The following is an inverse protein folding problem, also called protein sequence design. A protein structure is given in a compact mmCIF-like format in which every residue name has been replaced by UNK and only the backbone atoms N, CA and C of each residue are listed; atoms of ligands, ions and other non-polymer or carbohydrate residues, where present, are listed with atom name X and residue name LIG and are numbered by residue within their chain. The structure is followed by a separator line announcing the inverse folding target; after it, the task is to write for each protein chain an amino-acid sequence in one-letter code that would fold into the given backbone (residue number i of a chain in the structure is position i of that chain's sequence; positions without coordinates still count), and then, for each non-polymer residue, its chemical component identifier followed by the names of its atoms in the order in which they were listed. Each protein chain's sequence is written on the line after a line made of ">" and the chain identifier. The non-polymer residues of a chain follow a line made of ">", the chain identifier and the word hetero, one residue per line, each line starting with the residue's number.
data_IF_506931636763
#
_entry.id   IF_506931636763
#
_cell.length_a   1.000
_cell.length_b   1.000
_cell.length_c   1.000
_cell.angle_alpha   90.00
_cell.angle_beta   90.00
_cell.angle_gamma   90.00
#
_symmetry.space_group_name_H-M   'P 1'
#
loop_
_entity.id
_entity.type
_entity.pdbx_description
1 polymer ?
#
# COMPACT_ATOMS: atom_id res chain seq x y z
N UNK A 1 -16.06 -9.29 21.09
CA UNK A 1 -15.50 -9.67 20.19
C UNK A 1 -14.36 -9.45 20.39
N UNK A 2 -13.31 -10.05 19.74
CA UNK A 2 -11.84 -10.42 20.05
C UNK A 2 -11.51 -8.88 19.62
N UNK A 3 -9.64 -8.54 20.10
CA UNK A 3 -9.52 -7.14 19.63
C UNK A 3 -9.01 -7.89 18.36
N UNK A 4 -8.32 -9.14 17.73
CA UNK A 4 -7.61 -9.48 16.75
C UNK A 4 -8.38 -9.41 15.60
N UNK A 5 -10.20 -9.67 15.94
CA UNK A 5 -10.99 -9.85 15.09
C UNK A 5 -11.06 -8.24 14.45
N UNK A 6 -10.90 -7.24 15.67
CA UNK A 6 -11.75 -6.12 15.15
C UNK A 6 -10.48 -5.33 14.06
N UNK A 7 -9.21 -6.00 14.05
CA UNK A 7 -8.20 -5.63 13.22
C UNK A 7 -8.14 -6.30 11.72
N UNK A 8 -8.61 -7.30 11.78
CA UNK A 8 -8.84 -8.16 10.37
C UNK A 8 -9.98 -7.43 10.03
N UNK A 9 -11.27 -7.21 10.91
CA UNK A 9 -12.06 -6.48 10.36
C UNK A 9 -11.70 -5.42 9.29
N UNK A 10 -11.04 -4.56 10.31
CA UNK A 10 -11.00 -3.24 9.28
C UNK A 10 -10.12 -3.32 8.50
N UNK A 11 -9.26 -4.25 8.18
CA UNK A 11 -8.34 -4.48 6.88
C UNK A 11 -9.09 -4.95 5.56
N UNK A 12 -9.87 -5.77 5.96
CA UNK A 12 -11.30 -6.40 4.94
C UNK A 12 -12.11 -5.16 4.44
N UNK A 13 -12.29 -4.49 5.32
CA UNK A 13 -13.82 -3.26 5.12
C UNK A 13 -12.86 -2.68 4.33
N UNK A 14 -11.45 -1.93 4.45
CA UNK A 14 -10.41 -1.37 3.76
C UNK A 14 -10.52 -2.27 2.09
N UNK A 15 -9.98 -3.22 2.30
CA UNK A 15 -10.00 -3.98 0.95
C UNK A 15 -11.24 -4.05 -0.18
N UNK A 16 -12.42 -4.64 1.22
CA UNK A 16 -13.99 -4.58 0.05
C UNK A 16 -14.49 -3.34 -0.43
N UNK A 17 -13.85 -1.91 0.07
CA UNK A 17 -14.47 -0.60 -0.52
C UNK A 17 -13.27 -0.24 -1.71
N UNK A 18 -12.51 -1.03 -2.09
CA UNK A 18 -11.88 -1.03 -3.17
C UNK A 18 -12.35 -0.98 -4.37
N UNK A 19 -12.36 -0.30 -5.28
CA UNK A 19 -13.05 -0.21 -6.84
C UNK A 19 -12.46 0.34 -7.53
N UNK A 20 -12.75 -0.01 -9.13
CA UNK A 20 -12.22 0.22 -10.14
C UNK A 20 -10.80 0.05 -10.14
N UNK A 21 -10.06 0.83 -10.51
CA UNK A 21 -8.41 0.90 -10.81
C UNK A 21 -7.83 0.54 -9.63
N UNK A 22 -8.22 1.03 -8.76
CA UNK A 22 -7.31 0.47 -7.15
C UNK A 22 -7.52 -0.80 -6.96
N UNK A 23 -8.72 -1.35 -7.47
CA UNK A 23 -8.84 -3.10 -6.91
C UNK A 23 -7.92 -3.48 -8.00
N UNK A 24 -8.13 -3.51 -9.36
CA UNK A 24 -7.35 -4.31 -10.49
C UNK A 24 -5.67 -4.16 -9.92
N UNK A 25 -5.72 -2.83 -9.65
CA UNK A 25 -3.90 -3.26 -9.38
C UNK A 25 -3.66 -3.40 -8.26
N UNK A 26 -4.52 -3.76 -7.29
CA UNK A 26 -4.24 -4.09 -5.65
C UNK A 26 -4.28 -5.75 -6.14
N UNK A 27 -5.26 -6.06 -6.94
CA UNK A 27 -5.14 -7.50 -7.51
C UNK A 27 -4.05 -8.27 -8.26
N UNK A 28 -4.07 -7.67 -9.30
CA UNK A 28 -2.25 -7.91 -10.15
C UNK A 28 -1.75 -8.04 -8.71
N UNK A 29 -1.17 -6.88 -7.92
CA UNK A 29 0.20 -7.38 -6.97
C UNK A 29 -0.29 -8.72 -6.62
N UNK A 30 -1.42 -8.62 -5.90
CA UNK A 30 -1.71 -9.97 -4.97
C UNK A 30 -1.40 -11.19 -5.54
N UNK A 31 -1.57 -11.11 -7.12
CA UNK A 31 -1.54 -12.26 -7.59
C UNK A 31 -0.54 -12.80 -8.72
N UNK A 32 0.00 -11.71 -8.76
CA UNK A 32 1.46 -12.14 -9.42
C UNK A 32 2.83 -11.42 -8.59
N UNK A 33 2.47 -11.07 -7.65
CA UNK A 33 3.87 -10.45 -6.77
C UNK A 33 4.30 -9.09 -6.70
N UNK A 34 5.54 -8.68 -6.58
CA UNK A 34 5.97 -7.86 -6.72
C UNK A 34 6.03 -7.11 -8.43
N UNK A 35 5.79 -5.56 -8.74
CA UNK A 35 5.96 -5.55 -9.92
C UNK A 35 6.25 -3.95 -10.21
N UNK A 36 6.70 -3.29 -11.16
CA UNK A 36 7.10 -1.54 -11.30
C UNK A 36 5.49 -1.39 -12.03
N UNK A 37 5.07 0.36 -11.61
CA UNK A 37 4.01 0.83 -11.94
C UNK A 37 3.73 0.42 -14.13
N UNK A 38 4.60 0.72 -14.45
CA UNK A 38 4.76 -0.03 -15.66
C UNK A 38 4.24 -1.06 -16.48
N UNK A 39 4.40 -2.28 -15.48
CA UNK A 39 4.53 -3.07 -15.54
C UNK A 39 3.07 -3.28 -15.36
N UNK A 40 2.43 -3.23 -14.26
CA UNK A 40 1.06 -3.07 -13.90
C UNK A 40 0.21 -2.22 -14.55
N UNK A 41 1.17 -1.13 -15.09
CA UNK A 41 -0.22 -0.43 -16.53
C UNK A 41 -0.31 -1.50 -17.79
N UNK A 42 0.71 -2.22 -18.24
CA UNK A 42 0.85 -3.03 -19.15
C UNK A 42 -0.19 -4.12 -18.73
N UNK A 43 -0.23 -4.68 -17.83
CA UNK A 43 -0.58 -5.78 -17.29
C UNK A 43 -2.27 -5.51 -17.19
N UNK A 44 -2.90 -3.99 -16.88
CA UNK A 44 -4.21 -3.75 -16.59
C UNK A 44 -4.76 -3.07 -17.89
N UNK A 45 -3.85 -3.14 -18.59
CA UNK A 45 -3.93 -2.70 -20.14
C UNK A 45 -4.92 -1.46 -20.20
N UNK A 46 -3.82 -0.07 -19.51
CA UNK A 46 -4.07 0.94 -19.46
C UNK A 46 -2.44 2.11 -18.90
N UNK A 47 -2.97 3.49 -19.13
CA UNK A 47 -1.62 4.34 -19.61
C UNK A 47 -1.23 4.64 -17.90
N UNK A 48 0.10 4.57 -17.51
CA UNK A 48 1.17 3.99 -16.32
C UNK A 48 0.67 5.71 -15.76
N UNK A 49 0.01 6.62 -16.23
CA UNK A 49 -0.32 7.52 -15.24
C UNK A 49 -1.77 7.60 -14.97
N UNK A 50 -2.93 6.58 -15.23
CA UNK A 50 -3.49 6.00 -14.58
C UNK A 50 -3.22 4.85 -13.44
N UNK A 51 -1.94 4.21 -13.24
CA UNK A 51 -1.29 3.84 -12.41
C UNK A 51 -0.71 4.26 -11.24
N UNK A 52 0.17 5.25 -11.75
CA UNK A 52 0.66 6.38 -10.34
C UNK A 52 0.13 6.80 -9.48
N UNK A 53 -0.85 7.23 -9.22
CA UNK A 53 -2.11 7.82 -8.21
C UNK A 53 -2.67 6.82 -7.70
N UNK A 54 -3.16 5.38 -8.25
CA UNK A 54 -3.72 4.84 -7.22
C UNK A 54 -2.52 3.47 -6.58
N UNK A 55 -1.37 3.57 -6.94
CA UNK A 55 -0.13 3.03 -5.99
C UNK A 55 -0.04 3.86 -5.10
N UNK A 56 0.26 5.25 -5.56
CA UNK A 56 -0.13 6.18 -3.91
C UNK A 56 -0.82 5.84 -3.07
N UNK A 57 -2.37 5.94 -3.51
CA UNK A 57 -3.16 6.06 -2.91
C UNK A 57 -3.11 4.47 -1.96
N UNK A 58 -2.68 3.59 -2.53
CA UNK A 58 -3.26 2.04 -1.46
C UNK A 58 -2.00 1.88 -0.73
N UNK A 59 -0.73 2.90 -1.41
CA UNK A 59 0.33 2.99 0.02
C UNK A 59 -0.09 3.85 1.34
N UNK A 60 -0.83 4.62 0.78
CA UNK A 60 -1.21 5.26 2.15
C UNK A 60 -2.69 5.04 2.75
N UNK A 61 -3.11 3.67 2.39
CA UNK A 61 -4.04 3.10 2.83
C UNK A 61 -3.45 1.45 3.53
N UNK A 62 -1.97 1.59 3.20
CA UNK A 62 -1.35 0.80 3.91
C UNK A 62 -1.54 -0.83 3.43
N UNK A 63 -2.01 -1.12 2.03
CA UNK A 63 -2.08 -2.35 1.40
C UNK A 63 -1.36 -2.45 0.44
N UNK A 64 0.19 -1.76 0.11
CA UNK A 64 0.87 -1.48 -0.57
C UNK A 64 2.47 -1.12 -0.56
N UNK A 65 3.40 -1.51 -0.26
CA UNK A 65 4.45 -0.88 0.23
C UNK A 65 5.71 -0.95 -1.30
N UNK A 66 6.72 0.17 -0.88
CA UNK A 66 7.91 0.03 -1.73
C UNK A 66 8.99 -0.92 -1.57
N UNK A 67 9.27 -1.60 -2.31
CA UNK A 67 10.13 -2.56 -1.71
C UNK A 67 11.60 -2.25 -2.32
N UNK A 68 11.68 -1.18 -3.44
CA UNK A 68 12.95 -1.33 -4.23
C UNK A 68 12.28 0.54 -4.57
N UNK A 69 13.13 0.88 -3.88
CA UNK A 69 13.01 2.79 -4.25
C UNK A 69 13.61 2.75 -5.99
N UNK A 70 13.08 3.75 -6.71
CA UNK A 70 13.30 4.19 -7.82
C UNK A 70 14.54 4.29 -7.85
N UNK A 71 15.63 3.77 -9.02
CA UNK A 71 16.90 4.75 -8.53
C UNK A 71 17.12 5.63 -9.72
N UNK A 72 17.70 6.88 -9.42
CA UNK A 72 18.12 8.22 -10.09
C UNK A 72 19.50 7.58 -10.97
N UNK A 73 19.79 6.82 -11.13
CA UNK A 73 21.38 6.32 -11.58
C UNK A 73 21.18 6.18 -13.07
N UNK A 74 20.06 5.27 -13.25
CA UNK A 74 19.40 4.62 -14.27
C UNK A 74 18.21 4.89 -15.00
N UNK A 75 17.90 5.09 -15.84
CA UNK A 75 16.37 5.89 -16.69
C UNK A 75 15.46 4.30 -16.64
N UNK A 76 16.12 3.33 -16.40
CA UNK A 76 15.27 2.04 -16.52
C UNK A 76 14.82 1.48 -15.31
N UNK A 77 15.38 2.07 -14.08
CA UNK A 77 14.55 1.65 -12.62
C UNK A 77 13.93 2.10 -12.43
N UNK A 78 12.93 1.47 -12.04
CA UNK A 78 11.51 1.92 -11.74
C UNK A 78 11.54 1.60 -10.39
N UNK A 79 9.96 1.86 -9.50
CA UNK A 79 10.59 1.25 -8.33
C UNK A 79 9.17 -0.18 -7.97
N UNK A 80 9.84 -0.86 -7.51
CA UNK A 80 9.25 -2.15 -7.25
C UNK A 80 8.21 -2.07 -6.29
N UNK A 81 6.69 -1.98 -6.38
CA UNK A 81 5.78 -2.44 -5.63
C UNK A 81 5.14 -4.11 -4.90
N UNK A 82 4.42 -4.02 -3.95
CA UNK A 82 4.39 -5.15 -3.78
C UNK A 82 3.09 -4.90 -2.70
N UNK A 83 1.72 -5.66 -3.21
CA UNK A 83 1.03 -5.66 -2.05
C UNK A 83 1.56 -6.68 -0.62
N UNK A 84 0.89 -6.20 0.34
CA UNK A 84 0.73 -6.61 1.79
C UNK A 84 -0.23 -7.53 2.39
N UNK A 85 0.30 -8.98 3.03
CA UNK A 85 -0.42 -9.27 3.88
C UNK A 85 -1.33 -8.88 4.58
N UNK A 86 -2.07 -9.60 4.91
CA UNK A 86 -3.15 -8.83 6.27
C UNK A 86 -2.58 -8.91 7.46
N UNK A 87 -1.24 -10.01 8.14
CA UNK A 87 -0.26 -10.25 9.03
C UNK A 87 0.27 -8.39 8.75
N UNK A 88 1.11 -8.11 7.52
CA UNK A 88 1.95 -6.66 7.59
C UNK A 88 1.23 -6.10 7.59
N UNK A 89 -0.10 -5.86 6.76
CA UNK A 89 -0.90 -5.07 7.38
C UNK A 89 -1.42 -4.34 8.64
N UNK A 90 -1.62 -5.13 9.37
CA UNK A 90 -1.77 -4.97 10.84
C UNK A 90 -0.71 -4.76 11.35
N UNK A 91 0.31 -5.19 11.43
CA UNK A 91 1.89 -4.68 11.68
C UNK A 91 2.13 -3.18 11.05
N UNK A 92 1.87 -2.83 10.13
CA UNK A 92 2.05 -1.53 9.58
C UNK A 92 1.28 -0.53 10.62
N UNK A 93 0.06 -0.88 10.11
CA UNK A 93 -0.88 0.14 11.10
C UNK A 93 -0.67 -0.22 12.82
N UNK A 94 -0.06 -1.00 12.82
CA UNK A 94 0.26 -1.10 14.79
C UNK A 94 2.12 0.42 14.65
N UNK A 95 2.26 -0.05 14.00
CA UNK A 95 3.25 0.53 14.14
C UNK A 95 3.27 2.51 13.74
N UNK A 96 2.35 2.51 12.84
CA UNK A 96 2.23 3.36 12.49
C UNK A 96 0.92 4.28 13.63
N UNK A 97 0.62 3.66 14.37
CA UNK A 97 -0.47 4.11 15.69
C UNK A 97 0.85 4.33 17.01
N UNK A 98 1.87 3.53 16.91
CA UNK A 98 2.88 3.94 17.95
C UNK A 98 3.50 5.04 17.47
N UNK A 99 3.83 5.12 16.30
CA UNK A 99 4.88 6.32 15.88
C UNK A 99 3.71 7.99 16.34
N UNK A 100 2.77 7.57 15.81
CA UNK A 100 1.49 8.84 16.62
C UNK A 100 1.55 9.49 17.93
N UNK A 101 1.35 7.90 18.68
CA UNK A 101 1.47 8.03 19.97
C UNK A 101 2.49 8.69 20.66
N UNK A 102 3.79 8.64 20.24
CA UNK A 102 4.99 9.17 20.25
C UNK A 102 5.36 10.49 20.04
N UNK A 103 5.06 10.53 19.02
CA UNK A 103 5.18 12.40 18.35
C UNK A 103 4.34 13.21 19.37
N UNK A 104 3.07 12.75 19.54
CA UNK A 104 1.61 13.20 20.49
C UNK A 104 2.56 13.72 22.04
N UNK A 105 3.08 12.72 22.39
CA UNK A 105 4.02 12.50 23.93
C UNK A 105 4.98 13.46 23.86
N UNK A 106 5.47 13.77 22.68
CA UNK A 106 6.65 14.76 22.43
C UNK A 106 6.90 16.11 22.18
N UNK A 107 5.12 16.78 21.69
CA UNK A 107 4.40 17.43 21.45
C UNK A 107 4.75 18.88 22.23
N UNK A 108 4.96 19.94 22.77
CA UNK A 108 4.78 20.37 23.78
C UNK A 108 3.64 20.97 24.12
N UNK A 109 3.01 21.00 25.59
CA UNK A 109 1.96 21.20 25.96
C UNK A 109 1.91 22.86 26.01
N UNK A 110 0.78 23.56 25.38
CA UNK A 110 1.00 25.01 25.79
C UNK A 110 -0.11 24.99 25.70
#
# INVERSE_FOLDING_TARGET
>A
MQPIDYRNANFDSIKARLEGRRREVYDALRTLGPQTTRNLARLCQVDVLSVRPRITELIGLGLVELVQPEDGTHREKEGIYRALSIAEAEALFAARAAEERHLAAQLPLI
#
